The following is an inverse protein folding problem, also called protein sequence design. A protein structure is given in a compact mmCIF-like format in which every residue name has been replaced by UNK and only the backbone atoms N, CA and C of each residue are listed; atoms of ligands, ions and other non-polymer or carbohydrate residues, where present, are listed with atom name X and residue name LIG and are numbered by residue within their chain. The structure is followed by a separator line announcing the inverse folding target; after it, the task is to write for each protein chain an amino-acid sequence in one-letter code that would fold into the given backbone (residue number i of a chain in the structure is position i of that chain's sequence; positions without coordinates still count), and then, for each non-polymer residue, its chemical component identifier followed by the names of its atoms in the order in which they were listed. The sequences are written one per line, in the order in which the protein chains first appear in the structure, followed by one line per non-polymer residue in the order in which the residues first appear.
data_IF_012251467119
#
_entry.id   IF_012251467119
#
_cell.length_a   1.000
_cell.length_b   1.000
_cell.length_c   1.000
_cell.angle_alpha   90.00
_cell.angle_beta   90.00
_cell.angle_gamma   90.00
#
_symmetry.space_group_name_H-M   'P 1'
#
loop_
_entity.id
_entity.type
_entity.pdbx_description
1 polymer ?
#
# COMPACT_ATOMS: atom_id res chain seq x y z
N UNK A 1 12.34 10.44 20.02
CA UNK A 1 11.54 10.12 19.10
C UNK A 1 10.48 9.62 19.96
N UNK A 2 9.22 11.02 20.15
CA UNK A 2 8.70 10.57 20.98
C UNK A 2 7.33 9.57 20.28
N UNK A 3 7.28 9.94 19.20
CA UNK A 3 6.27 9.22 17.96
C UNK A 3 6.37 7.77 18.21
N UNK A 4 7.15 7.51 18.35
CA UNK A 4 7.35 5.87 17.46
C UNK A 4 7.37 5.34 18.92
N UNK A 5 7.31 5.11 20.26
CA UNK A 5 7.35 4.26 21.52
C UNK A 5 5.85 4.23 22.10
N UNK A 6 5.14 5.45 21.35
CA UNK A 6 3.62 5.91 21.60
C UNK A 6 2.70 4.76 21.12
N UNK A 7 2.60 4.38 20.07
CA UNK A 7 1.99 3.98 18.94
C UNK A 7 2.02 2.30 18.85
N UNK A 8 3.29 2.03 19.45
CA UNK A 8 3.88 0.23 18.96
C UNK A 8 2.96 -0.51 20.23
N UNK A 9 2.21 -0.15 21.06
CA UNK A 9 1.84 -0.93 22.46
C UNK A 9 1.25 -1.63 22.30
N UNK A 10 -0.06 -0.99 21.65
CA UNK A 10 -1.52 -1.97 21.66
C UNK A 10 -1.83 -2.71 20.33
N UNK A 11 -1.45 -2.33 18.60
CA UNK A 11 -1.50 -2.87 17.65
C UNK A 11 -0.94 -4.00 17.75
N UNK A 12 -1.68 -5.64 17.13
CA UNK A 12 -1.07 -6.89 16.94
C UNK A 12 -1.26 -6.97 15.46
N UNK A 13 -0.57 -8.07 14.91
CA UNK A 13 -0.37 -8.31 13.74
C UNK A 13 -1.44 -8.74 13.24
N UNK A 14 -2.36 -9.40 13.82
CA UNK A 14 -3.46 -9.71 13.94
C UNK A 14 -4.87 -8.45 13.54
N UNK A 15 -4.29 -7.24 13.45
CA UNK A 15 -5.16 -6.11 13.62
C UNK A 15 -4.50 -5.32 12.18
N UNK A 16 -3.38 -5.92 11.78
CA UNK A 16 -3.05 -5.34 10.78
C UNK A 16 -3.33 -6.06 8.95
N UNK A 17 -3.33 -7.97 9.70
CA UNK A 17 -3.71 -8.89 8.90
C UNK A 17 -5.30 -7.86 8.50
N UNK A 18 -6.21 -8.07 9.70
CA UNK A 18 -7.74 -7.94 9.45
C UNK A 18 -8.15 -6.81 8.43
N UNK A 19 -7.13 -5.35 8.74
CA UNK A 19 -6.75 -4.15 7.39
C UNK A 19 -6.87 -4.32 6.57
N UNK A 20 -5.74 -5.33 6.14
CA UNK A 20 -5.12 -5.61 4.73
C UNK A 20 -6.04 -6.50 3.93
N UNK A 21 -6.95 -7.23 5.01
CA UNK A 21 -8.03 -8.20 3.98
C UNK A 21 -8.71 -7.20 3.77
N UNK A 22 -9.44 -5.80 4.30
CA UNK A 22 -10.52 -5.44 4.22
C UNK A 22 -10.36 -4.89 2.36
N UNK A 23 -8.48 -3.67 2.95
CA UNK A 23 -7.98 -3.29 1.45
C UNK A 23 -8.00 -3.81 0.76
N UNK A 24 -7.41 -5.30 0.45
CA UNK A 24 -7.47 -5.82 -0.56
C UNK A 24 -8.35 -6.25 -1.64
N UNK A 25 -10.05 -6.52 -0.89
CA UNK A 25 -10.69 -6.50 -1.65
C UNK A 25 -11.30 -4.88 -2.60
N UNK A 26 -11.23 -4.18 -1.28
CA UNK A 26 -11.81 -2.63 -1.86
C UNK A 26 -10.82 -2.02 -3.05
N UNK A 27 -9.34 -1.87 -2.84
CA UNK A 27 -8.94 -1.65 -3.91
C UNK A 27 -8.40 -2.39 -5.25
N UNK A 28 -8.61 -3.73 -4.91
CA UNK A 28 -8.75 -4.27 -6.03
C UNK A 28 -10.08 -3.65 -7.00
N UNK A 29 -11.39 -3.77 -6.45
CA UNK A 29 -12.53 -3.45 -7.22
C UNK A 29 -12.65 -2.18 -7.18
N UNK A 30 -11.83 -0.90 -6.39
CA UNK A 30 -11.31 0.35 -6.94
C UNK A 30 -10.37 0.70 -8.26
N UNK A 31 -9.51 -0.38 -8.34
CA UNK A 31 -8.28 -0.82 -9.48
C UNK A 31 -9.16 -1.16 -11.18
N UNK A 32 -10.45 -2.41 -11.17
CA UNK A 32 -11.18 -2.57 -11.97
C UNK A 32 -12.10 -1.49 -12.48
N UNK A 33 -12.92 -0.50 -11.14
CA UNK A 33 -13.51 0.34 -11.91
C UNK A 33 -12.32 1.63 -12.38
N UNK A 34 -11.40 2.09 -12.25
CA UNK A 34 -10.72 2.85 -12.45
C UNK A 34 -10.30 2.62 -13.94
N UNK A 35 -10.15 1.09 -14.08
CA UNK A 35 -9.92 0.75 -15.58
C UNK A 35 -10.83 0.77 -16.51
N UNK A 36 -12.06 1.09 -16.33
CA UNK A 36 -13.40 1.35 -17.05
C UNK A 36 -13.35 2.59 -17.20
N UNK A 37 -12.85 3.53 -15.96
CA UNK A 37 -13.40 4.93 -15.74
C UNK A 37 -12.84 6.38 -16.13
N UNK A 38 -11.39 5.52 -15.65
CA UNK A 38 -10.30 6.39 -15.63
C UNK A 38 -9.97 7.58 -17.13
N UNK A 39 -9.89 8.79 -16.86
CA UNK A 39 -9.77 9.59 -18.04
C UNK A 39 -8.63 9.45 -18.33
N UNK A 40 -8.52 10.50 -19.48
CA UNK A 40 -6.60 10.07 -20.33
C UNK A 40 -5.83 11.20 -19.23
N UNK A 41 -6.17 12.37 -18.84
CA UNK A 41 -5.19 12.98 -17.87
C UNK A 41 -5.09 11.77 -16.23
N UNK A 42 -6.19 11.22 -15.97
CA UNK A 42 -5.94 10.82 -14.73
C UNK A 42 -4.71 9.33 -15.09
N UNK A 43 -5.25 9.05 -16.20
CA UNK A 43 -3.94 7.78 -16.67
C UNK A 43 -2.90 8.40 -16.45
N UNK A 44 -2.35 9.44 -16.86
CA UNK A 44 -0.73 10.44 -16.97
C UNK A 44 -0.99 10.51 -15.78
N UNK A 45 -1.76 11.08 -14.65
CA UNK A 45 -1.14 11.34 -13.25
C UNK A 45 -0.95 9.87 -12.52
N UNK A 46 -1.64 8.85 -12.72
CA UNK A 46 -1.33 7.80 -12.18
C UNK A 46 0.16 7.06 -12.63
N UNK A 47 0.81 7.17 -14.06
CA UNK A 47 2.05 7.16 -14.95
C UNK A 47 2.56 8.09 -13.46
N UNK A 48 2.49 9.04 -14.05
CA UNK A 48 3.82 10.14 -13.30
C UNK A 48 3.93 9.18 -11.82
N UNK A 49 3.03 9.21 -10.64
CA UNK A 49 2.79 8.88 -9.52
C UNK A 49 3.85 7.48 -9.25
N UNK A 50 4.00 6.42 -10.34
CA UNK A 50 4.30 4.98 -10.69
C UNK A 50 5.86 5.65 -10.81
N UNK A 51 5.73 6.60 -11.31
CA UNK A 51 7.78 7.00 -11.63
C UNK A 51 8.03 7.29 -10.78
N UNK A 52 7.74 8.37 -9.90
CA UNK A 52 7.88 9.23 -8.44
C UNK A 52 7.98 7.90 -7.52
N UNK A 53 7.75 7.11 -7.62
CA UNK A 53 7.16 5.84 -6.28
C UNK A 53 8.42 5.17 -7.10
N UNK A 54 8.98 4.73 -7.78
CA UNK A 54 9.96 4.17 -8.42
C UNK A 54 11.13 4.59 -8.03
N UNK A 55 11.19 5.94 -8.30
CA UNK A 55 12.50 6.86 -8.19
C UNK A 55 12.61 6.87 -6.59
N UNK A 56 12.32 7.24 -5.58
CA UNK A 56 11.66 7.60 -4.32
C UNK A 56 12.36 5.76 -3.75
N UNK A 57 12.13 4.61 -4.13
CA UNK A 57 12.76 3.67 -4.11
C UNK A 57 14.45 3.39 -4.21
N UNK A 58 14.80 3.85 -5.34
CA UNK A 58 15.76 4.10 -5.90
C UNK A 58 17.06 5.02 -5.09
N UNK A 59 16.13 5.47 -4.58
CA UNK A 59 17.02 6.81 -3.36
C UNK A 59 17.15 6.54 -2.33
N UNK A 60 16.23 5.22 -1.72
CA UNK A 60 16.28 5.43 -0.41
C UNK A 60 15.31 5.88 0.59
N UNK A 61 14.94 7.14 0.20
CA UNK A 61 14.10 7.60 1.38
C UNK A 61 12.79 7.21 1.57
N UNK A 62 12.82 6.91 2.86
CA UNK A 62 11.61 6.21 3.24
C UNK A 62 10.46 7.22 3.32
N UNK A 63 10.56 8.75 3.34
CA UNK A 63 9.49 9.41 3.65
C UNK A 63 8.95 9.87 1.99
N UNK A 64 9.98 9.91 1.30
CA UNK A 64 9.53 10.14 -0.01
C UNK A 64 8.45 8.70 -0.91
N UNK A 65 8.56 7.58 -0.34
CA UNK A 65 8.10 6.06 -0.58
C UNK A 65 6.96 6.16 -0.01
N UNK A 66 7.17 6.46 1.18
CA UNK A 66 5.95 6.14 1.30
C UNK A 66 4.76 7.24 1.26
N UNK A 67 5.10 8.78 1.02
CA UNK A 67 4.38 9.73 0.18
C UNK A 67 4.03 9.41 -1.53
N UNK A 68 5.09 8.96 -1.69
CA UNK A 68 4.59 8.32 -3.46
C UNK A 68 3.43 7.35 -3.27
N UNK A 69 3.82 5.87 -2.60
CA UNK A 69 3.08 4.95 -2.23
C UNK A 69 1.66 5.55 -2.16
N UNK A 70 1.23 6.16 -0.70
CA UNK A 70 0.44 7.16 -0.58
C UNK A 70 -0.89 7.83 -2.03
N UNK A 71 0.02 8.69 -2.75
CA UNK A 71 0.01 9.07 -3.49
C UNK A 71 -0.75 8.18 -5.02
N UNK A 72 0.41 7.10 -5.02
CA UNK A 72 -0.36 6.04 -6.07
C UNK A 72 -1.77 5.71 -5.64
N UNK A 73 -1.44 5.00 -4.71
CA UNK A 73 -2.82 4.26 -3.97
C UNK A 73 -4.01 4.81 -4.00
N UNK A 74 -4.46 5.99 -3.25
CA UNK A 74 -5.28 7.31 -3.45
C UNK A 74 -5.88 7.45 -4.77
N UNK A 75 -4.43 7.87 -5.89
CA UNK A 75 -5.15 8.00 -7.37
C UNK A 75 -5.68 7.11 -7.60
N UNK A 76 -5.41 5.48 -7.79
CA UNK A 76 -5.97 4.63 -8.18
C UNK A 76 -7.43 4.60 -7.67
N UNK A 77 -7.65 4.68 -6.64
CA UNK A 77 -9.01 4.46 -5.81
C UNK A 77 -9.67 5.70 -6.34
N UNK A 78 -9.46 6.88 -6.57
CA UNK A 78 -9.91 8.10 -6.75
C UNK A 78 -10.69 7.73 -8.69
N UNK A 79 -9.47 7.15 -9.23
CA UNK A 79 -9.78 6.87 -10.44
C UNK A 79 -11.66 6.03 -10.76
N UNK A 80 -11.77 5.14 -9.43
CA UNK A 80 -12.95 4.40 -9.77
C UNK A 80 -14.25 5.31 -9.76
N UNK A 81 -13.66 6.94 -9.65
CA UNK A 81 -15.19 7.56 -9.52
C UNK A 81 -16.53 6.83 -8.39
N UNK A 82 -16.16 6.46 -7.78
CA UNK A 82 -17.35 5.80 -6.61
C UNK A 82 -16.93 6.37 -5.15
N UNK A 83 -17.73 7.19 -4.97
CA UNK A 83 -17.86 8.12 -4.21
C UNK A 83 -17.55 7.10 -2.61
N UNK A 84 -18.64 6.58 -2.88
CA UNK A 84 -18.31 5.63 -1.25
C UNK A 84 -17.48 4.53 -1.29
N UNK A 85 -17.04 4.27 -2.12
CA UNK A 85 -15.66 3.00 -2.22
C UNK A 85 -14.64 4.21 -1.68
N UNK A 86 -14.37 5.08 -2.32
CA UNK A 86 -13.25 6.41 -2.04
C UNK A 86 -13.44 6.80 -0.08
N UNK A 87 -14.41 6.86 0.10
CA UNK A 87 -14.64 7.13 1.08
C UNK A 87 -14.71 6.29 2.44
N UNK A 88 -14.97 4.94 2.09
CA UNK A 88 -13.99 3.27 2.96
C UNK A 88 -12.77 3.25 2.62
N UNK A 89 -12.44 3.35 0.92
CA UNK A 89 -10.70 3.00 1.48
C UNK A 89 -10.07 4.04 2.17
N UNK A 90 -10.34 5.42 2.21
CA UNK A 90 -9.93 6.03 2.66
C UNK A 90 -9.45 5.77 4.17
N UNK A 91 -10.80 5.41 5.02
CA UNK A 91 -10.57 4.90 6.38
C UNK A 91 -9.88 4.09 6.53
N UNK A 92 -10.16 2.79 5.84
CA UNK A 92 -8.85 1.53 6.09
C UNK A 92 -7.57 1.89 5.34
N UNK A 93 -7.38 3.02 4.41
CA UNK A 93 -5.62 3.45 4.20
C UNK A 93 -4.98 4.00 5.69
N UNK A 94 -5.89 5.30 6.52
CA UNK A 94 -5.59 5.83 7.16
C UNK A 94 -5.20 4.51 8.33
N UNK A 95 -5.90 3.85 8.39
CA UNK A 95 -5.99 2.91 9.33
C UNK A 95 -4.06 1.89 9.08
N UNK A 96 -4.07 1.43 7.68
CA UNK A 96 -3.13 1.04 6.89
C UNK A 96 -1.60 1.94 7.58
N UNK A 97 -2.01 3.01 7.36
CA UNK A 97 -0.60 4.52 8.14
C UNK A 97 0.24 4.34 8.73
N UNK A 98 -0.71 3.89 9.88
CA UNK A 98 -0.25 3.46 11.33
C UNK A 98 0.52 2.40 11.52
N UNK A 99 0.42 1.39 10.32
CA UNK A 99 1.60 0.39 10.34
C UNK A 99 2.04 0.16 9.82
N UNK A 100 2.56 1.34 8.47
CA UNK A 100 3.51 1.32 7.55
C UNK A 100 5.25 1.89 7.84
N UNK A 101 5.22 3.11 9.21
CA UNK A 101 6.42 2.74 9.63
C UNK A 101 6.95 1.79 10.33
N UNK A 102 6.35 0.69 10.63
CA UNK A 102 6.92 -0.73 11.13
C UNK A 102 7.44 -1.51 10.60
N UNK A 103 6.54 -1.42 8.91
CA UNK A 103 7.50 -2.39 7.80
C UNK A 103 8.62 -1.77 6.99
N UNK A 104 8.23 -0.18 7.01
CA UNK A 104 9.39 0.51 6.00
C UNK A 104 10.80 0.79 6.96
N UNK A 105 11.44 0.13 7.85
CA UNK A 105 12.07 0.20 8.63
C UNK A 105 13.53 -0.56 7.73
N UNK A 106 12.70 -1.78 7.00
CA UNK A 106 13.74 -2.37 6.29
C UNK A 106 13.72 -2.48 4.62
N UNK A 107 13.78 -1.69 3.93
CA UNK A 107 13.47 -1.28 2.51
C UNK A 107 14.10 -2.21 1.53
N UNK A 108 15.57 -3.23 1.81
CA UNK A 108 15.61 -4.23 1.00
C UNK A 108 14.71 -4.79 0.37
N UNK A 109 13.89 -5.02 1.19
CA UNK A 109 12.61 -5.94 1.16
C UNK A 109 11.36 -6.00 0.12
N UNK A 110 11.45 -4.60 -0.29
CA UNK A 110 10.26 -4.27 -1.69
C UNK A 110 10.81 -3.78 -2.82
N UNK A 111 11.89 -4.34 -2.92
CA UNK A 111 12.73 -4.17 -4.67
C UNK A 111 11.04 -4.44 -5.35
N UNK A 112 10.33 -5.50 -5.26
CA UNK A 112 9.89 -5.84 -6.55
C UNK A 112 8.69 -4.74 -6.56
N UNK A 113 7.95 -4.20 -5.60
CA UNK A 113 6.79 -3.28 -5.76
C UNK A 113 6.68 -2.87 -6.62
N UNK A 114 7.88 -1.33 -7.46
CA UNK A 114 7.92 -0.42 -8.03
C UNK A 114 7.10 -1.55 -9.71
N UNK A 115 7.65 -2.78 -9.52
CA UNK A 115 6.78 -3.63 -10.60
C UNK A 115 5.54 -3.61 -10.99
N UNK A 116 5.28 -4.12 -9.49
CA UNK A 116 3.56 -4.37 -9.07
C UNK A 116 2.56 -2.91 -8.97
N UNK A 117 3.48 -1.82 -9.14
CA UNK A 117 2.43 -0.73 -9.05
C UNK A 117 2.18 -0.38 -10.91
N UNK A 118 3.62 -0.40 -11.38
CA UNK A 118 3.81 -0.33 -13.30
C UNK A 118 2.49 -1.38 -13.57
N UNK A 119 2.41 -2.75 -13.03
CA UNK A 119 1.50 -3.99 -13.04
C UNK A 119 0.25 -3.51 -13.43
N UNK A 120 -0.47 -2.59 -12.36
CA UNK A 120 -1.89 -2.29 -11.92
C UNK A 120 -2.15 -1.32 -12.93
N UNK A 121 -0.83 -0.32 -12.95
CA UNK A 121 -0.95 0.79 -13.73
C UNK A 121 -1.77 0.74 -15.18
N UNK A 122 -0.40 -0.18 -15.59
CA UNK A 122 -0.66 -0.96 -17.27
C UNK A 122 -1.84 -1.66 -17.83
N UNK A 123 -2.40 -1.93 -16.88
CA UNK A 123 -4.12 -2.81 -16.73
C UNK A 123 -4.86 -1.38 -16.94
N UNK A 124 -4.54 -0.74 -16.19
CA UNK A 124 -5.94 0.09 -15.86
C UNK A 124 -5.75 1.23 -17.44
N UNK A 125 -4.70 1.29 -17.53
CA UNK A 125 -4.21 2.11 -18.77
C UNK A 125 -5.07 1.19 -20.24
N UNK A 126 -4.45 0.00 -20.08
CA UNK A 126 -5.29 -0.93 -21.34
C UNK A 126 -7.04 -0.80 -21.56
N UNK A 127 -7.21 -0.76 -20.09
CA UNK A 127 -9.39 -0.57 -20.06
C UNK A 127 -9.82 -1.89 -19.54
N UNK A 128 -8.18 -2.69 -18.99
CA UNK A 128 -8.63 -4.53 -18.68
C UNK A 128 -8.64 -4.42 -17.33
N UNK A 129 -10.17 -4.38 -17.08
CA UNK A 129 -10.58 -4.13 -15.34
C UNK A 129 -10.60 -5.64 -14.48
N UNK A 130 -10.56 -6.74 -14.77
CA UNK A 130 -9.71 -7.79 -14.94
C UNK A 130 -8.56 -8.07 -13.91
N UNK A 131 -7.72 -7.72 -15.33
CA UNK A 131 -6.18 -7.69 -14.68
C UNK A 131 -5.91 -6.74 -13.64
N UNK A 132 -6.31 -5.07 -13.86
CA UNK A 132 -6.22 -4.59 -12.70
C UNK A 132 -6.85 -4.69 -11.79
N UNK A 133 -8.12 -5.75 -11.54
CA UNK A 133 -8.37 -6.32 -10.48
C UNK A 133 -7.58 -6.98 -9.26
N UNK A 134 -6.79 -7.75 -10.03
CA UNK A 134 -5.93 -8.87 -9.96
C UNK A 134 -4.78 -8.33 -9.38
N UNK A 135 -4.06 -7.90 -10.09
CA UNK A 135 -2.69 -6.77 -9.90
C UNK A 135 -2.93 -6.27 -8.99
N UNK A 136 -3.87 -5.72 -8.37
CA UNK A 136 -4.08 -4.62 -7.02
C UNK A 136 -4.28 -5.98 -6.39
N UNK A 137 -5.17 -6.86 -6.02
CA UNK A 137 -5.23 -8.06 -5.31
C UNK A 137 -4.10 -8.44 -5.09
N UNK A 138 -3.46 -9.20 -5.57
CA UNK A 138 -2.18 -9.64 -5.38
C UNK A 138 -0.83 -8.92 -5.13
N UNK A 139 -0.58 -7.39 -5.22
CA UNK A 139 -0.01 -6.46 -5.03
C UNK A 139 -0.07 -6.46 -3.39
N UNK A 140 -1.63 -6.14 -2.78
CA UNK A 140 -2.08 -6.20 -1.28
C UNK A 140 -2.06 -7.43 -0.66
N UNK A 141 -1.87 -8.82 -1.32
CA UNK A 141 -2.19 -9.73 -0.55
C UNK A 141 -0.19 -10.35 -0.50
N UNK A 142 0.98 -9.59 -1.14
CA UNK A 142 2.28 -10.07 -1.16
C UNK A 142 2.74 -9.03 0.11
N UNK A 143 2.12 -7.98 0.24
CA UNK A 143 2.73 -7.19 1.57
C UNK A 143 1.67 -7.80 2.84
N UNK A 144 0.04 -8.60 2.88
CA UNK A 144 -0.14 -9.37 3.94
C UNK A 144 0.87 -10.42 4.17
N UNK A 145 1.09 -11.07 3.37
CA UNK A 145 2.13 -12.14 3.63
C UNK A 145 2.84 -11.86 3.97
N UNK A 146 4.00 -10.89 3.65
CA UNK A 146 5.18 -10.65 4.18
C UNK A 146 4.71 -9.88 5.80
N UNK A 147 3.76 -9.38 5.88
CA UNK A 147 3.11 -9.15 7.26
C UNK A 147 3.23 -9.83 8.35
N UNK A 148 2.91 -10.63 8.00
CA UNK A 148 2.46 -12.22 8.77
C UNK A 148 4.20 -13.09 8.78
N UNK A 149 5.00 -12.96 7.91
CA UNK A 149 6.04 -14.00 8.06
C UNK A 149 6.71 -13.09 8.76
N UNK A 150 7.43 -11.37 8.78
CA UNK A 150 8.31 -10.84 9.32
C UNK A 150 7.91 -10.17 10.34
N UNK A 151 6.46 -10.10 10.85
CA UNK A 151 5.77 -9.47 11.71
C UNK A 151 5.86 -9.84 13.23
N UNK A 152 5.54 -11.46 13.36
CA UNK A 152 6.25 -12.31 14.57
C UNK A 152 7.73 -11.76 14.89
N UNK A 153 8.56 -11.90 13.97
CA UNK A 153 10.39 -11.64 14.16
C UNK A 153 10.28 -10.27 14.79
N UNK A 154 9.58 -9.15 14.61
CA UNK A 154 9.63 -7.68 14.77
C UNK A 154 8.73 -7.76 15.88
N UNK A 155 7.74 -8.16 16.29
CA UNK A 155 7.15 -8.42 17.95
C UNK A 155 7.88 -9.19 18.87
N UNK A 156 7.89 -10.44 18.46
CA UNK A 156 8.88 -11.04 19.58
C UNK A 156 10.51 -10.78 19.41
N UNK A 157 11.41 -10.05 19.02
CA UNK A 157 12.19 -9.54 19.22
C UNK A 157 12.76 -8.35 20.01
N UNK A 158 11.39 -7.42 20.40
CA UNK A 158 10.83 -6.55 21.29
C UNK A 158 10.85 -6.67 22.34
N UNK A 159 10.80 -8.07 23.26
CA UNK A 159 10.64 -8.62 24.19
C UNK A 159 11.48 -8.93 24.86
N UNK A 160 12.61 -9.33 24.37
CA UNK A 160 14.04 -9.41 25.18
C UNK A 160 15.40 -8.71 25.38
N UNK A 161 14.80 -7.64 25.72
CA UNK A 161 15.77 -6.28 25.90
C UNK A 161 15.12 -5.68 27.13
N UNK A 162 15.17 -6.48 28.37
CA UNK A 162 15.24 -5.77 29.60
C UNK A 162 16.50 -4.94 29.50
N UNK A 163 16.23 -3.67 30.09
CA UNK A 163 17.36 -2.93 30.75
C UNK A 163 17.52 -3.04 31.91
N UNK A 164 19.16 -3.93 32.01
CA UNK A 164 19.89 -3.80 33.30
C UNK A 164 20.45 -2.69 33.08
#
# INVERSE_FOLDING_TARGET
DLRRGAYASDISIKDIVDVMEVRQDLEGMAAGLAAIKATKEEKEALKKATEEYRRAVETGSIDEIIKWDEAFHKRVVGCSGNKTLIQLVSQVQELALRFRYIYYDDFSRFEGQPMEHKDIVDAIISGDAEKARKSADEHISRLKEFVIKEGETVFHGNHGRNPQ
#
